data_IF_945806174638
#
_entry.id   IF_945806174638
#
_cell.length_a   1.000
_cell.length_b   1.000
_cell.length_c   1.000
_cell.angle_alpha   90.00
_cell.angle_beta   90.00
_cell.angle_gamma   90.00
#
_symmetry.space_group_name_H-M   'P 1'
#
loop_
_entity.id
_entity.type
_entity.pdbx_description
1 polymer ?
#
# COMPACT_ATOMS: atom_id res chain seq x y z
N UNK A 1 -6.93 16.79 18.00
CA UNK A 1 -6.66 15.55 18.21
C UNK A 1 -7.95 14.63 17.94
N UNK A 2 -9.01 15.22 16.58
CA UNK A 2 -9.68 14.38 15.94
C UNK A 2 -9.52 14.43 14.64
N UNK A 3 -7.94 13.54 13.93
CA UNK A 3 -8.49 13.45 12.73
C UNK A 3 -8.65 12.30 12.51
N UNK A 4 -10.02 12.09 11.26
CA UNK A 4 -10.06 11.00 10.57
C UNK A 4 -9.01 9.92 10.45
N UNK A 5 -8.40 9.17 11.27
CA UNK A 5 -7.35 8.13 10.49
C UNK A 5 -8.65 6.70 10.81
N UNK A 6 -8.35 6.21 9.04
CA UNK A 6 -8.58 4.62 9.68
C UNK A 6 -7.25 3.77 9.46
N UNK A 7 -7.40 2.87 10.62
CA UNK A 7 -6.36 2.08 10.99
C UNK A 7 -6.75 0.70 10.71
N UNK A 8 -5.89 0.02 10.03
CA UNK A 8 -6.69 -1.26 9.15
C UNK A 8 -5.59 -2.44 9.28
N UNK A 9 -5.84 -3.96 9.75
CA UNK A 9 -5.22 -4.93 9.17
C UNK A 9 -5.83 -5.61 8.30
N UNK A 10 -5.08 -5.63 7.67
CA UNK A 10 -5.29 -6.45 5.93
C UNK A 10 -4.77 -7.90 5.98
N UNK A 11 -5.71 -9.39 6.12
CA UNK A 11 -5.17 -10.82 6.11
C UNK A 11 -5.35 -10.53 3.98
N UNK A 12 -4.22 -10.97 3.57
CA UNK A 12 -4.34 -11.63 1.98
C UNK A 12 -3.38 -12.61 1.44
N UNK A 13 -4.16 -13.01 0.61
CA UNK A 13 -3.58 -14.73 -0.30
C UNK A 13 -3.10 -14.29 -1.83
N UNK A 14 -2.01 -15.03 -2.56
CA UNK A 14 -1.82 -14.82 -3.60
C UNK A 14 -2.93 -15.10 -4.76
N UNK A 15 -2.64 -14.32 -6.06
CA UNK A 15 -4.02 -14.08 -6.60
C UNK A 15 -4.80 -12.48 -6.26
N UNK A 16 -4.69 -12.55 -4.91
CA UNK A 16 -5.40 -10.55 -4.39
C UNK A 16 -4.43 -9.71 -5.26
N UNK A 17 -5.34 -8.97 -5.95
CA UNK A 17 -4.64 -7.83 -6.58
C UNK A 17 -5.31 -6.37 -5.84
N UNK A 18 -4.77 -5.73 -5.18
CA UNK A 18 -5.41 -4.47 -5.05
C UNK A 18 -5.13 -3.38 -6.27
N UNK A 19 -6.48 -2.87 -7.21
CA UNK A 19 -6.25 -2.12 -8.69
C UNK A 19 -5.57 -0.75 -8.18
N UNK A 20 -4.51 -0.18 -9.34
CA UNK A 20 -4.26 1.29 -9.26
C UNK A 20 -5.08 2.26 -8.80
N UNK A 21 -4.85 3.00 -7.87
CA UNK A 21 -6.05 4.19 -6.88
C UNK A 21 -4.42 4.91 -6.71
N UNK A 22 -5.25 6.12 -6.01
CA UNK A 22 -4.25 7.06 -5.70
C UNK A 22 -5.70 8.23 -5.14
N UNK A 23 -4.74 8.54 -3.79
CA UNK A 23 -5.65 9.37 -2.75
C UNK A 23 -5.06 11.12 -3.24
N UNK A 24 -6.62 11.92 -3.60
CA UNK A 24 -6.00 13.25 -4.07
C UNK A 24 -6.11 14.18 -2.98
N UNK A 25 -7.20 13.62 -1.82
CA UNK A 25 -7.05 14.76 -0.64
C UNK A 25 -5.80 14.92 -0.18
N UNK A 26 -5.32 16.36 -0.01
CA UNK A 26 -3.96 16.65 0.83
C UNK A 26 -3.45 16.08 1.78
N UNK A 27 -4.89 16.13 2.82
CA UNK A 27 -4.81 15.20 4.40
C UNK A 27 -4.64 13.84 3.83
N UNK A 28 -4.63 13.33 2.70
CA UNK A 28 -4.90 11.64 2.66
C UNK A 28 -3.41 10.56 2.02
N UNK A 29 -2.35 10.93 2.49
CA UNK A 29 -1.48 10.55 2.73
C UNK A 29 -1.36 8.95 2.94
N UNK A 30 -1.24 7.67 2.54
CA UNK A 30 -1.21 6.50 2.61
C UNK A 30 -0.22 5.74 3.02
N UNK A 31 0.06 5.02 4.66
CA UNK A 31 1.04 4.61 5.04
C UNK A 31 0.98 2.91 5.16
N UNK A 32 1.40 2.16 4.40
CA UNK A 32 1.64 0.95 4.34
C UNK A 32 2.65 -0.08 4.51
N UNK A 33 2.45 -1.08 5.79
CA UNK A 33 3.12 -1.57 6.81
C UNK A 33 3.09 -3.43 6.41
N UNK A 34 4.24 -3.84 5.77
CA UNK A 34 3.95 -5.71 6.27
C UNK A 34 4.01 -5.90 7.21
N UNK A 35 3.28 -6.70 7.85
CA UNK A 35 3.55 -7.26 9.29
C UNK A 35 3.96 -8.92 8.99
N UNK A 36 3.48 -9.34 8.46
CA UNK A 36 4.13 -10.73 7.54
C UNK A 36 3.84 -10.87 6.31
N UNK A 37 4.71 -11.70 5.78
CA UNK A 37 4.89 -11.91 4.62
C UNK A 37 5.24 -11.39 3.59
N UNK A 38 4.94 -11.04 1.99
CA UNK A 38 5.65 -9.93 1.16
C UNK A 38 4.52 -9.66 0.12
N UNK A 39 4.37 -8.41 -0.25
CA UNK A 39 3.72 -8.14 -0.65
C UNK A 39 4.62 -6.95 -1.93
N UNK A 40 4.25 -7.27 -3.10
CA UNK A 40 4.59 -6.38 -4.28
C UNK A 40 4.08 -4.99 -4.40
N UNK A 41 4.07 -3.70 -4.46
CA UNK A 41 4.29 -2.62 -4.94
C UNK A 41 4.72 -1.88 -6.04
N UNK A 42 3.50 -1.36 -7.07
CA UNK A 42 3.79 -1.32 -8.38
C UNK A 42 3.12 0.50 -8.08
N UNK A 43 3.87 1.40 -8.66
CA UNK A 43 3.49 3.10 -8.94
C UNK A 43 3.63 3.24 -10.30
N UNK A 44 2.75 4.13 -10.57
CA UNK A 44 2.39 3.79 -11.99
C UNK A 44 2.46 5.82 -11.81
N UNK A 45 2.51 6.47 -13.48
CA UNK A 45 2.41 7.43 -14.24
C UNK A 45 0.19 7.67 -14.46
N UNK A 46 0.35 8.73 -14.67
CA UNK A 46 -1.03 9.46 -15.16
C UNK A 46 -1.38 8.77 -16.66
N UNK A 47 -0.49 8.03 -17.17
CA UNK A 47 -0.93 7.22 -18.37
C UNK A 47 -0.80 5.67 -18.27
N UNK A 48 -0.78 5.47 -16.94
CA UNK A 48 -1.04 4.16 -16.85
C UNK A 48 0.49 3.57 -16.54
N UNK A 49 1.64 3.67 -16.86
CA UNK A 49 2.49 3.47 -17.43
C UNK A 49 3.43 3.21 -15.54
N UNK A 50 3.80 1.63 -15.74
CA UNK A 50 4.60 1.50 -14.25
C UNK A 50 6.24 2.16 -14.43
N UNK A 51 5.79 3.25 -13.62
CA UNK A 51 7.61 3.89 -13.27
C UNK A 51 8.43 3.47 -12.16
N UNK A 52 7.70 2.46 -11.32
CA UNK A 52 8.60 1.73 -10.36
C UNK A 52 7.96 0.67 -9.76
N UNK A 53 8.74 0.06 -8.96
CA UNK A 53 8.53 -1.44 -8.54
C UNK A 53 9.03 -1.61 -7.03
N UNK A 54 8.56 -1.81 -6.06
CA UNK A 54 9.03 -2.49 -4.79
C UNK A 54 8.55 -3.35 -4.28
N UNK A 55 9.33 -4.26 -3.28
CA UNK A 55 9.07 -5.59 -2.47
C UNK A 55 9.16 -4.92 -1.08
N UNK A 56 7.83 -5.47 -0.35
CA UNK A 56 7.37 -5.37 0.82
C UNK A 56 7.79 -6.28 1.36
N UNK A 57 8.03 -6.37 2.67
CA UNK A 57 8.75 -7.58 3.21
C UNK A 57 8.89 -7.43 5.20
N UNK A 58 7.95 -8.38 5.23
CA UNK A 58 8.03 -8.24 6.69
C UNK A 58 10.03 -8.89 7.75
N UNK A 59 10.35 -7.84 7.98
CA UNK A 59 12.13 -8.28 8.32
C UNK A 59 12.63 -8.52 7.12
N UNK A 60 12.47 -7.90 5.66
CA UNK A 60 13.57 -7.62 4.74
C UNK A 60 14.02 -5.71 4.96
N UNK A 61 14.45 -5.75 3.72
CA UNK A 61 15.28 -4.98 3.37
C UNK A 61 13.89 -3.10 3.49
N UNK A 62 13.09 -3.30 2.46
CA UNK A 62 11.89 -2.72 2.83
C UNK A 62 10.45 -3.37 3.06
N UNK A 63 10.28 -2.67 4.64
CA UNK A 63 8.95 -3.11 5.45
C UNK A 63 7.88 -2.67 4.73
N UNK A 64 8.08 -1.23 4.29
CA UNK A 64 6.82 -0.49 4.01
C UNK A 64 7.19 0.40 3.77
N UNK A 65 6.10 1.57 3.06
CA UNK A 65 5.45 2.61 2.51
C UNK A 65 5.07 3.82 3.32
N UNK A 66 5.35 5.10 2.83
CA UNK A 66 4.60 6.27 3.35
C UNK A 66 4.02 6.59 1.71
N UNK A 67 3.39 6.90 1.12
CA UNK A 67 2.91 7.16 -0.06
C UNK A 67 2.27 8.55 -0.16
N UNK A 68 2.34 9.49 -0.83
CA UNK A 68 1.84 10.72 -0.70
C UNK A 68 0.97 11.00 -1.59
N UNK A 69 0.29 12.05 -1.34
CA UNK A 69 -0.68 12.15 -1.99
C UNK A 69 -0.92 12.44 -3.63
N UNK A 70 -1.87 11.82 -4.09
CA UNK A 70 -1.93 11.87 -5.88
C UNK A 70 -1.38 10.24 -6.42
N UNK A 71 -0.10 9.80 -5.61
CA UNK A 71 0.47 8.59 -5.93
C UNK A 71 -0.15 7.68 -6.50
N UNK A 72 -0.09 7.49 -7.98
CA UNK A 72 -1.18 5.86 -8.40
C UNK A 72 -0.30 4.85 -8.05
N UNK A 73 -0.75 3.93 -7.19
CA UNK A 73 -0.19 2.57 -6.70
C UNK A 73 -1.28 1.45 -6.60
N UNK A 74 -0.62 -0.15 -6.85
CA UNK A 74 -1.25 -0.86 -7.05
C UNK A 74 -0.36 -2.02 -6.18
N UNK A 75 -1.48 -2.90 -5.73
CA UNK A 75 -0.46 -3.77 -5.21
C UNK A 75 -0.83 -5.27 -5.47
N UNK A 76 0.02 -6.13 -5.42
CA UNK A 76 -0.06 -7.76 -5.54
C UNK A 76 0.44 -8.37 -4.45
N UNK A 77 0.05 -9.94 -3.87
CA UNK A 77 0.28 -10.60 -2.88
C UNK A 77 1.68 -11.68 -3.61
N UNK A 78 2.64 -11.41 -3.24
CA UNK A 78 3.86 -12.32 -3.23
C UNK A 78 3.85 -13.56 -2.42
N UNK A 79 3.22 -13.59 -1.46
CA UNK A 79 3.71 -14.87 -0.23
C UNK A 79 1.69 -14.96 0.44
N UNK A 80 1.75 -16.08 0.70
CA UNK A 80 0.85 -16.58 1.18
C UNK A 80 0.17 -16.14 2.91
N UNK A 81 -0.90 -15.80 3.33
CA UNK A 81 -1.45 -15.42 4.78
C UNK A 81 0.05 -14.20 5.13
N UNK A 82 -0.64 -13.22 3.98
CA UNK A 82 0.42 -11.87 4.31
C UNK A 82 -0.58 -10.63 4.74
N UNK A 83 0.36 -9.96 5.77
CA UNK A 83 -0.47 -9.20 6.63
C UNK A 83 -0.19 -8.25 6.14
N UNK A 84 -0.70 -6.89 6.04
CA UNK A 84 -0.49 -5.62 5.79
C UNK A 84 -1.30 -4.51 6.53
N UNK A 85 -0.62 -3.63 7.67
CA UNK A 85 -1.34 -2.32 8.25
C UNK A 85 -1.51 -1.56 7.20
N UNK A 86 -2.77 -0.87 7.26
CA UNK A 86 -2.77 0.47 6.05
C UNK A 86 -3.15 1.43 7.47
N UNK A 87 -2.62 2.59 7.33
CA UNK A 87 -3.56 3.91 7.71
C UNK A 87 -3.22 4.95 6.49
N UNK A 88 -4.35 5.73 6.69
CA UNK A 88 -4.99 6.97 5.70
C UNK A 88 -6.03 7.93 6.33
N UNK A 89 -5.90 9.15 6.25
CA UNK A 89 -7.06 9.54 6.71
C UNK A 89 -8.58 9.06 6.04
N UNK A 90 -9.87 9.33 6.91
CA UNK A 90 -10.67 9.04 6.75
C UNK A 90 -11.82 9.36 5.71
N UNK A 91 -13.11 8.87 5.37
CA UNK A 91 -14.23 9.29 4.58
C UNK A 91 -14.28 10.81 4.84
#
# INVERSE_FOLDING_TARGET
MEEPCHRMAVGLQPATYIPPHRHLSDDKAEVLIVLKGRLGLLIFDDLGQVTDKRVLQAGGECLGVDLVPGTYHGLVVLEADSVMFECKAGP
#
